data_IF_316228822872
#
_entry.id   IF_316228822872
#
_cell.length_a   1.000
_cell.length_b   1.000
_cell.length_c   1.000
_cell.angle_alpha   90.00
_cell.angle_beta   90.00
_cell.angle_gamma   90.00
#
_symmetry.space_group_name_H-M   'P 1'
#
loop_
_entity.id
_entity.type
_entity.pdbx_description
1 polymer ?
#
# COMPACT_ATOMS: atom_id res chain seq x y z
N UNK A 1 -23.33 3.03 72.57
CA UNK A 1 -22.51 1.93 72.23
C UNK A 1 -22.80 2.52 70.55
N UNK A 2 -21.19 1.94 70.14
CA UNK A 2 -20.78 2.73 69.40
C UNK A 2 -21.37 3.07 67.79
N UNK A 3 -21.04 3.57 66.92
CA UNK A 3 -20.90 4.34 65.58
C UNK A 3 -20.87 2.77 64.97
N UNK A 4 -21.32 2.88 63.08
CA UNK A 4 -20.83 2.27 62.31
C UNK A 4 -20.08 3.09 61.20
N UNK A 5 -19.21 2.63 60.63
CA UNK A 5 -18.98 2.02 59.05
C UNK A 5 -18.44 1.24 58.75
N UNK A 6 -19.51 -0.10 58.12
CA UNK A 6 -18.63 -0.93 56.90
C UNK A 6 -18.25 -0.44 56.16
N UNK A 7 -16.79 -0.83 55.67
CA UNK A 7 -15.85 -0.58 54.21
C UNK A 7 -17.29 -0.58 52.82
N UNK A 8 -16.72 0.69 52.35
CA UNK A 8 -16.51 0.53 50.74
C UNK A 8 -15.47 1.71 50.31
N UNK A 9 -14.31 1.14 49.88
CA UNK A 9 -12.90 2.06 49.11
C UNK A 9 -13.49 2.21 47.72
N UNK A 10 -13.83 3.24 47.44
CA UNK A 10 -14.34 3.11 46.04
C UNK A 10 -12.59 3.84 45.16
N UNK A 11 -12.31 2.87 44.73
CA UNK A 11 -11.34 3.01 43.76
C UNK A 11 -11.58 3.90 42.10
N UNK A 12 -11.32 4.87 42.47
CA UNK A 12 -11.41 5.85 40.85
C UNK A 12 -10.09 5.33 39.60
N UNK A 13 -11.00 4.25 38.79
CA UNK A 13 -10.44 4.06 37.82
C UNK A 13 -10.38 5.03 36.86
N UNK A 14 -9.04 5.53 36.79
CA UNK A 14 -8.77 6.82 35.67
C UNK A 14 -8.57 6.19 34.46
N UNK A 15 -9.11 6.87 33.20
CA UNK A 15 -9.04 6.56 31.99
C UNK A 15 -7.73 5.91 31.25
N UNK A 16 -7.80 4.68 30.41
CA UNK A 16 -6.65 4.82 29.53
C UNK A 16 -7.29 4.83 28.47
N UNK A 17 -7.91 5.64 27.49
CA UNK A 17 -8.35 5.72 25.98
C UNK A 17 -6.46 6.08 25.52
N UNK A 18 -5.85 5.13 25.47
CA UNK A 18 -4.67 4.89 24.50
C UNK A 18 -5.10 5.50 23.42
N UNK A 19 -4.52 6.23 22.91
CA UNK A 19 -4.55 7.48 21.47
C UNK A 19 -3.98 6.52 20.98
N UNK A 20 -4.82 6.05 19.66
CA UNK A 20 -4.29 5.83 18.83
C UNK A 20 -4.25 6.90 17.81
N UNK A 21 -2.80 7.77 18.27
CA UNK A 21 -2.74 8.48 17.31
C UNK A 21 -1.75 7.69 16.08
N UNK A 22 -3.00 7.57 14.83
CA UNK A 22 -2.66 6.81 13.82
C UNK A 22 -1.24 7.28 13.53
N UNK A 23 -0.04 6.74 13.53
CA UNK A 23 1.31 7.48 13.19
C UNK A 23 1.32 7.98 11.95
N UNK A 24 1.32 9.21 11.29
CA UNK A 24 0.89 9.83 9.94
C UNK A 24 2.44 9.81 9.74
N UNK A 25 2.75 8.61 9.34
CA UNK A 25 3.84 8.06 8.53
C UNK A 25 3.86 8.88 7.05
N UNK A 26 4.59 9.92 6.61
CA UNK A 26 4.54 10.44 5.42
C UNK A 26 4.67 9.58 4.40
N UNK A 27 3.39 8.79 3.61
CA UNK A 27 3.73 7.88 3.40
C UNK A 27 4.41 8.53 1.60
N UNK A 28 5.53 8.28 1.56
CA UNK A 28 6.50 8.50 0.02
C UNK A 28 6.41 7.41 -0.62
N UNK A 29 4.93 8.24 -1.86
CA UNK A 29 5.06 6.66 -3.02
C UNK A 29 6.05 7.01 -4.09
N UNK A 30 6.51 6.07 -4.36
CA UNK A 30 7.31 5.93 -5.62
C UNK A 30 6.76 6.42 -7.34
N UNK A 31 6.72 7.32 -8.03
CA UNK A 31 6.20 7.39 -9.07
C UNK A 31 6.39 6.31 -10.42
N UNK A 32 5.63 5.31 -10.56
CA UNK A 32 5.70 4.84 -11.60
C UNK A 32 4.32 5.15 -12.99
N UNK A 33 4.82 4.65 -13.80
CA UNK A 33 3.56 4.55 -14.94
C UNK A 33 3.34 3.14 -15.39
N UNK A 34 1.90 2.66 -15.71
CA UNK A 34 1.54 1.71 -16.88
C UNK A 34 2.17 2.11 -18.15
N UNK A 35 3.14 0.95 -18.31
CA UNK A 35 3.43 1.05 -20.10
C UNK A 35 3.70 -0.52 -20.74
N UNK A 36 3.70 -0.63 -21.71
CA UNK A 36 4.19 -2.03 -22.50
C UNK A 36 2.90 -2.84 -22.42
N UNK A 37 2.07 -2.16 -22.01
CA UNK A 37 0.13 -3.17 -22.58
C UNK A 37 0.38 -2.95 -23.42
N UNK A 38 -0.41 -4.30 -24.16
CA UNK A 38 -0.63 -4.16 -25.95
C UNK A 38 -1.42 -2.97 -26.22
N UNK A 39 -1.84 -2.58 -27.33
CA UNK A 39 -2.79 -1.60 -27.40
C UNK A 39 -4.44 -2.21 -27.14
N UNK A 40 -5.30 -1.38 -26.30
CA UNK A 40 -6.69 -1.71 -26.58
C UNK A 40 -7.02 -2.80 -24.58
N UNK A 41 -5.04 -2.97 -24.53
CA UNK A 41 -5.61 -3.94 -23.06
C UNK A 41 -5.17 -3.09 -21.55
N UNK A 42 -5.46 -3.19 -20.96
CA UNK A 42 -4.84 -2.67 -19.55
C UNK A 42 -4.09 -3.52 -18.49
N UNK A 43 -3.07 -2.93 -17.63
CA UNK A 43 -3.05 -4.15 -16.80
C UNK A 43 -3.43 -4.16 -15.60
N UNK A 44 -3.77 -5.00 -14.84
CA UNK A 44 -4.88 -5.54 -13.95
C UNK A 44 -3.65 -4.92 -12.57
N UNK A 45 -4.35 -4.45 -11.10
CA UNK A 45 -3.90 -4.65 -10.41
C UNK A 45 -4.37 -5.54 -9.26
N UNK A 46 -3.78 -6.37 -8.82
CA UNK A 46 -4.57 -7.49 -7.84
C UNK A 46 -4.44 -7.33 -6.17
N UNK A 47 -5.31 -7.97 -5.97
CA UNK A 47 -5.56 -8.46 -4.44
C UNK A 47 -4.31 -9.18 -3.50
N UNK A 48 -3.79 -10.04 -4.45
CA UNK A 48 -2.35 -10.48 -4.20
C UNK A 48 -1.36 -10.80 -5.37
N UNK A 49 0.23 -10.80 -4.76
CA UNK A 49 1.33 -10.75 -6.04
C UNK A 49 0.94 -12.61 -7.32
N UNK A 50 0.44 -12.39 -7.52
CA UNK A 50 -0.01 -13.59 -8.73
C UNK A 50 -0.75 -13.49 -9.70
N UNK A 51 -0.52 -14.03 -10.80
CA UNK A 51 -1.91 -14.00 -11.81
C UNK A 51 -3.04 -14.58 -11.91
N UNK A 52 -3.36 -15.87 -10.75
CA UNK A 52 -4.69 -16.17 -10.41
C UNK A 52 -5.28 -15.14 -9.70
N UNK A 53 -4.81 -14.63 -8.93
CA UNK A 53 -5.33 -13.43 -7.86
C UNK A 53 -6.18 -13.06 -8.30
N UNK A 54 -7.19 -12.42 -7.64
CA UNK A 54 -8.65 -11.57 -7.87
C UNK A 54 -8.45 -10.04 -8.43
N UNK A 55 -8.68 -9.64 -9.56
CA UNK A 55 -8.68 -8.39 -9.78
C UNK A 55 -9.43 -7.24 -9.20
N UNK A 56 -8.68 -6.44 -8.69
CA UNK A 56 -9.23 -4.91 -7.66
C UNK A 56 -9.24 -4.10 -9.24
N UNK A 57 -8.59 -3.52 -10.33
CA UNK A 57 -8.48 -2.53 -10.39
C UNK A 57 -8.07 -2.97 -12.01
N UNK A 58 -8.15 -2.02 -13.21
CA UNK A 58 -7.64 -2.23 -14.33
C UNK A 58 -7.05 -0.60 -15.08
N UNK A 59 -5.74 -0.74 -15.37
CA UNK A 59 -5.49 0.80 -15.87
C UNK A 59 -4.12 0.83 -17.27
N UNK A 60 -4.77 1.52 -18.39
CA UNK A 60 -4.15 1.70 -19.55
C UNK A 60 -3.08 2.11 -19.13
N UNK A 61 -2.14 1.84 -20.57
CA UNK A 61 -0.70 2.72 -20.74
C UNK A 61 -0.68 4.82 -20.52
N UNK A 62 0.18 4.84 -19.88
CA UNK A 62 0.19 6.18 -19.36
C UNK A 62 -0.65 6.78 -17.88
N UNK A 63 -1.28 5.58 -17.04
CA UNK A 63 -1.64 5.68 -16.28
C UNK A 63 -0.50 6.04 -14.77
N UNK A 64 -0.23 6.77 -14.23
CA UNK A 64 0.41 7.53 -12.89
C UNK A 64 0.14 6.52 -11.87
N UNK A 65 0.82 5.53 -11.05
CA UNK A 65 0.48 4.76 -10.21
C UNK A 65 1.06 5.44 -8.73
N UNK A 66 0.34 5.37 -7.89
CA UNK A 66 0.77 5.42 -6.19
C UNK A 66 1.61 3.98 -5.95
N UNK A 67 2.93 4.11 -6.23
CA UNK A 67 3.60 2.93 -5.86
C UNK A 67 4.13 3.30 -4.42
N UNK A 68 3.80 2.06 -3.23
CA UNK A 68 4.05 1.90 -1.71
C UNK A 68 5.76 1.87 -2.04
N UNK A 69 6.14 1.54 -2.88
CA UNK A 69 7.61 1.13 -2.81
C UNK A 69 7.87 -0.31 -2.54
N UNK A 70 7.06 -1.41 -2.33
CA UNK A 70 6.75 -2.60 -1.70
C UNK A 70 6.99 -3.73 -2.60
N UNK A 71 8.11 -4.07 -3.38
CA UNK A 71 7.68 -5.56 -4.64
C UNK A 71 8.28 -6.64 -3.99
N UNK A 72 7.79 -7.77 -4.18
CA UNK A 72 8.17 -9.18 -4.48
C UNK A 72 10.11 -9.38 -4.01
N UNK A 73 10.21 -10.20 -3.56
CA UNK A 73 11.52 -10.44 -3.40
C UNK A 73 12.34 -9.32 -2.60
N UNK A 74 12.19 -8.62 -1.89
CA UNK A 74 12.40 -7.31 -1.05
C UNK A 74 12.62 -6.38 -1.75
N UNK A 75 12.60 -6.04 -2.68
CA UNK A 75 13.04 -4.83 -3.58
C UNK A 75 12.27 -3.53 -2.77
N UNK A 76 12.67 -2.28 -3.13
CA UNK A 76 11.95 -1.34 -2.40
C UNK A 76 12.32 -0.28 -3.82
N UNK A 77 10.89 0.33 -3.94
CA UNK A 77 11.40 1.14 -5.43
C UNK A 77 12.20 2.48 -5.49
N UNK A 78 11.77 3.08 -3.61
CA UNK A 78 12.71 3.86 -3.58
C UNK A 78 14.36 4.08 -3.31
N UNK A 79 14.46 2.87 -3.14
CA UNK A 79 16.13 2.41 -2.97
C UNK A 79 16.88 2.19 -4.45
N UNK A 80 16.04 2.21 -5.49
CA UNK A 80 16.14 1.99 -7.08
C UNK A 80 16.48 3.22 -7.57
N UNK A 81 15.66 4.57 -7.07
CA UNK A 81 15.42 5.19 -7.75
C UNK A 81 16.49 6.39 -8.23
N UNK A 82 17.08 6.23 -8.02
CA UNK A 82 18.51 7.23 -8.18
C UNK A 82 18.92 6.58 -9.64
N UNK A 83 19.15 5.21 -9.99
CA UNK A 83 19.63 4.36 -11.05
C UNK A 83 19.25 4.28 -12.18
N UNK A 84 19.45 4.48 -13.28
CA UNK A 84 19.15 4.48 -14.69
C UNK A 84 17.73 3.58 -14.90
N UNK A 85 16.79 3.98 -15.47
CA UNK A 85 15.71 3.66 -15.48
C UNK A 85 15.52 2.23 -16.12
N UNK A 86 16.18 1.46 -17.31
CA UNK A 86 16.56 0.39 -17.70
C UNK A 86 16.95 -0.65 -16.65
N UNK A 87 18.01 0.30 -15.38
CA UNK A 87 18.05 -1.14 -14.56
C UNK A 87 16.76 -0.64 -13.44
N UNK A 88 16.39 -0.09 -13.25
CA UNK A 88 15.46 -0.28 -12.31
C UNK A 88 14.01 -1.40 -12.71
N UNK A 89 13.60 -0.97 -14.18
CA UNK A 89 13.22 -1.67 -14.29
C UNK A 89 13.49 -3.49 -14.77
N UNK A 90 14.72 -3.44 -14.98
CA UNK A 90 14.95 -4.94 -14.91
C UNK A 90 15.40 -5.33 -13.70
N UNK A 91 15.38 -4.83 -12.48
CA UNK A 91 15.10 -5.19 -11.30
C UNK A 91 14.18 -5.91 -10.93
N UNK A 92 12.88 -5.36 -11.34
CA UNK A 92 11.26 -5.30 -11.04
C UNK A 92 11.17 -6.14 -12.06
N UNK A 93 11.79 -6.45 -13.61
CA UNK A 93 10.50 -7.30 -14.57
C UNK A 93 9.89 -8.30 -13.68
N UNK A 94 9.74 -8.99 -12.84
CA UNK A 94 10.06 -10.49 -12.61
C UNK A 94 8.92 -10.35 -11.60
N UNK A 95 8.69 -8.96 -10.34
CA UNK A 95 8.54 -9.19 -9.25
C UNK A 95 6.90 -8.68 -9.53
N UNK A 96 6.51 -8.58 -8.35
CA UNK A 96 4.99 -7.63 -7.94
C UNK A 96 5.19 -6.43 -7.34
N UNK A 97 5.03 -5.69 -7.54
CA UNK A 97 4.84 -4.26 -6.82
C UNK A 97 3.47 -3.71 -6.56
N UNK A 98 3.81 -3.63 -4.97
CA UNK A 98 2.32 -2.71 -4.28
C UNK A 98 2.15 -1.41 -4.75
N UNK A 99 0.58 -1.38 -5.11
CA UNK A 99 -0.20 -0.17 -5.35
C UNK A 99 -0.49 0.17 -4.28
N UNK A 100 -1.03 1.51 -4.30
CA UNK A 100 -2.48 2.20 -3.31
C UNK A 100 -3.04 2.98 -4.28
N UNK A 101 -4.10 2.12 -4.13
CA UNK A 101 -5.08 2.70 -5.32
C UNK A 101 -6.59 2.72 -4.43
N UNK A 102 -7.63 3.25 -4.97
CA UNK A 102 -9.25 2.93 -4.82
C UNK A 102 -9.63 2.79 -6.10
N UNK A 103 -9.63 1.33 -6.16
CA UNK A 103 -10.49 0.13 -7.10
C UNK A 103 -11.55 0.75 -7.39
N UNK A 104 -12.98 1.65 -6.18
CA UNK A 104 -14.21 1.79 -6.76
C UNK A 104 -14.25 3.05 -6.77
N UNK A 105 -13.27 3.83 -6.74
CA UNK A 105 -13.70 5.11 -7.03
C UNK A 105 -14.51 6.20 -6.05
N UNK A 106 -14.42 5.41 -4.45
CA UNK A 106 -15.45 6.21 -3.42
C UNK A 106 -14.18 6.74 -2.12
N UNK A 107 -12.93 6.69 -2.49
CA UNK A 107 -11.54 7.34 -1.70
C UNK A 107 -11.81 6.29 -0.23
N UNK A 108 -12.14 4.88 -0.81
CA UNK A 108 -11.60 3.91 0.21
C UNK A 108 -10.29 3.87 -0.66
N UNK A 109 -9.29 3.64 -0.60
CA UNK A 109 -7.70 3.09 -0.77
C UNK A 109 -7.60 1.39 -0.15
N UNK A 110 -6.99 1.16 -1.14
CA UNK A 110 -6.37 -0.37 -0.65
C UNK A 110 -5.49 -0.41 -1.02
N UNK A 111 -4.23 -1.47 -0.70
CA UNK A 111 -3.49 -1.69 -1.51
C UNK A 111 -3.58 -3.25 -2.40
N UNK A 112 -2.88 -3.11 -3.72
CA UNK A 112 -3.12 -4.18 -4.65
C UNK A 112 -1.67 -4.27 -5.32
N UNK A 113 -1.56 -5.01 -6.28
CA UNK A 113 -0.14 -5.61 -6.77
C UNK A 113 -0.42 -5.73 -8.31
N UNK A 114 0.52 -4.82 -8.89
CA UNK A 114 0.89 -4.60 -10.49
C UNK A 114 2.40 -5.16 -10.52
N UNK A 115 1.78 -6.39 -11.86
CA UNK A 115 3.38 -7.03 -12.05
C UNK A 115 4.64 -6.38 -13.39
N UNK A 116 5.66 -5.71 -12.54
CA UNK A 116 6.58 -5.07 -12.53
C UNK A 116 7.26 -5.36 -14.37
N UNK A 117 6.86 -6.23 -15.07
CA UNK A 117 6.73 -5.96 -16.62
C UNK A 117 6.61 -4.66 -17.32
N UNK A 118 4.87 -4.42 -16.86
CA UNK A 118 4.21 -2.97 -17.28
C UNK A 118 4.02 -2.11 -16.55
N UNK A 119 4.90 -1.72 -15.82
CA UNK A 119 5.44 -0.66 -15.32
C UNK A 119 6.63 0.10 -15.66
N UNK A 120 7.33 1.26 -15.39
CA UNK A 120 8.53 2.47 -15.69
C UNK A 120 8.24 3.45 -14.82
N UNK A 121 9.56 3.41 -14.68
CA UNK A 121 9.48 4.81 -13.81
C UNK A 121 8.94 5.60 -14.45
N UNK A 122 8.30 7.66 -13.81
CA UNK A 122 7.94 8.35 -14.27
C UNK A 122 8.30 9.26 -14.05
#
# INVERSE_FOLDING_TARGET
MTIWPRTAAAFAVASLTLAFAGQSHATVFAAWQVANVPFGDTLNVRKYPSGASQKQAAYPNGTVLQMTGRCTGGINLLDIANQPAWKQEQKIRFRWCEVWHDPAQNGKFVTGWAYGKYITPH
#
